data_IF_078765125426
#
_entry.id   IF_078765125426
#
_cell.length_a   1.000
_cell.length_b   1.000
_cell.length_c   1.000
_cell.angle_alpha   90.00
_cell.angle_beta   90.00
_cell.angle_gamma   90.00
#
_symmetry.space_group_name_H-M   'P 1'
#
loop_
_entity.id
_entity.type
_entity.pdbx_description
1 polymer ?
#
# COMPACT_ATOMS: atom_id res chain seq x y z
N UNK A 1 -4.69 25.64 32.06
CA UNK A 1 -5.09 24.45 32.27
C UNK A 1 -4.00 23.42 32.74
N UNK A 2 -3.77 22.45 33.98
CA UNK A 2 -2.68 21.76 34.36
C UNK A 2 -2.50 20.63 33.25
N UNK A 3 -0.83 20.42 33.10
CA UNK A 3 -0.45 19.75 32.13
C UNK A 3 -1.19 18.17 32.39
N UNK A 4 -1.26 17.88 33.36
CA UNK A 4 -1.50 16.45 33.48
C UNK A 4 -2.81 16.19 32.87
N UNK A 5 -3.99 17.14 33.29
CA UNK A 5 -5.07 17.56 32.77
C UNK A 5 -5.34 16.89 31.69
N UNK A 6 -4.30 18.12 30.72
CA UNK A 6 -4.33 18.17 28.98
C UNK A 6 -3.68 16.92 28.62
N UNK A 7 -2.61 15.55 29.33
CA UNK A 7 -2.79 14.35 29.08
C UNK A 7 -3.78 13.63 29.14
N UNK A 8 -4.47 13.47 30.20
CA UNK A 8 -5.82 13.10 30.17
C UNK A 8 -6.95 13.36 28.97
N UNK A 9 -7.25 14.62 28.51
CA UNK A 9 -7.32 14.57 27.24
C UNK A 9 -6.91 14.24 26.10
N UNK A 10 -5.69 14.31 26.00
CA UNK A 10 -4.57 13.46 24.94
C UNK A 10 -5.17 12.14 24.77
N UNK A 11 -4.87 11.34 26.14
CA UNK A 11 -5.55 10.05 25.75
C UNK A 11 -6.84 9.93 25.47
N UNK A 12 -7.88 10.41 25.71
CA UNK A 12 -9.10 10.57 25.34
C UNK A 12 -9.27 10.68 23.88
N UNK A 13 -8.22 11.84 22.97
CA UNK A 13 -8.64 12.02 21.85
C UNK A 13 -7.69 10.66 20.91
N UNK A 14 -6.89 10.23 21.75
CA UNK A 14 -5.72 9.19 20.78
C UNK A 14 -6.82 8.31 20.90
N UNK A 15 -7.65 8.30 22.22
CA UNK A 15 -9.10 6.44 22.19
C UNK A 15 -9.95 6.76 20.69
N UNK A 16 -10.36 8.27 20.56
CA UNK A 16 -11.31 9.25 19.72
C UNK A 16 -10.33 8.92 18.62
N UNK A 17 -9.69 8.87 17.97
CA UNK A 17 -8.62 9.16 16.86
C UNK A 17 -8.71 7.26 16.58
N UNK A 18 -8.23 6.36 17.52
CA UNK A 18 -8.23 5.21 17.20
C UNK A 18 -9.40 4.38 17.09
N UNK A 19 -10.52 4.50 17.48
CA UNK A 19 -12.21 4.25 17.50
C UNK A 19 -12.31 4.94 16.00
N UNK A 20 -11.95 5.89 14.88
CA UNK A 20 -12.42 5.68 13.92
C UNK A 20 -11.70 4.66 13.10
N UNK A 21 -10.85 4.35 13.09
CA UNK A 21 -10.17 3.31 12.61
C UNK A 21 -10.70 1.51 12.60
N UNK A 22 -10.98 1.80 14.03
CA UNK A 22 -11.69 0.37 14.49
C UNK A 22 -12.85 0.89 15.45
N UNK A 23 -13.91 0.81 14.85
CA UNK A 23 -15.61 1.08 15.81
C UNK A 23 -15.63 0.76 17.27
N UNK A 24 -15.05 -1.07 16.83
CA UNK A 24 -15.63 -1.68 17.98
C UNK A 24 -14.50 -1.73 19.46
N UNK A 25 -13.81 -0.89 19.35
CA UNK A 25 -13.05 -0.98 20.42
C UNK A 25 -13.76 -0.43 21.62
N UNK A 26 -13.30 -1.04 22.64
CA UNK A 26 -13.88 -0.09 24.11
C UNK A 26 -13.68 1.09 24.24
N UNK A 27 -13.96 2.35 24.51
CA UNK A 27 -13.75 3.33 24.63
C UNK A 27 -13.08 3.69 26.08
N UNK A 28 -12.37 2.62 26.81
CA UNK A 28 -11.76 2.81 28.05
C UNK A 28 -10.45 2.11 27.98
N UNK A 29 -9.38 2.67 28.20
CA UNK A 29 -7.93 2.66 28.20
C UNK A 29 -7.94 0.70 28.97
N UNK A 30 -8.66 0.65 30.47
CA UNK A 30 -8.14 -0.29 31.06
C UNK A 30 -9.08 -1.81 30.46
N UNK A 31 -9.54 -1.70 29.83
CA UNK A 31 -10.31 -2.84 28.53
C UNK A 31 -9.39 -2.97 27.40
N UNK A 32 -8.59 -2.07 27.29
CA UNK A 32 -7.67 -2.67 25.83
C UNK A 32 -7.05 -4.13 26.01
N UNK A 33 -6.80 -4.77 25.16
CA UNK A 33 -6.28 -6.00 25.36
C UNK A 33 -4.96 -6.16 24.41
N UNK A 34 -4.18 -7.24 24.28
CA UNK A 34 -2.69 -6.55 24.20
C UNK A 34 -2.66 -6.34 22.83
N UNK A 35 -3.72 -7.36 21.80
CA UNK A 35 -4.13 -6.92 20.25
C UNK A 35 -3.82 -5.55 20.04
N UNK A 36 -5.43 -4.91 21.00
CA UNK A 36 -5.48 -3.30 20.68
C UNK A 36 -4.00 -2.55 20.86
N UNK A 37 -3.79 -3.26 21.97
CA UNK A 37 -2.41 -2.00 22.09
C UNK A 37 -1.06 -2.21 20.93
N UNK A 38 -0.85 -3.80 20.38
CA UNK A 38 -0.16 -3.73 19.10
C UNK A 38 -0.60 -3.20 18.21
N UNK A 39 -2.07 -3.38 17.60
CA UNK A 39 -2.68 -2.36 16.95
C UNK A 39 -2.51 -1.20 16.26
N UNK A 40 -3.04 -0.32 17.76
CA UNK A 40 -2.18 1.17 18.11
C UNK A 40 -0.94 1.77 17.78
N UNK A 41 -0.09 0.53 18.20
CA UNK A 41 1.40 0.92 18.44
C UNK A 41 1.36 1.23 16.78
N UNK A 42 0.99 -0.38 15.91
CA UNK A 42 0.99 0.22 13.84
C UNK A 42 0.27 1.35 13.67
N UNK A 43 -0.88 1.34 14.02
CA UNK A 43 -1.73 2.97 13.58
C UNK A 43 -0.68 4.44 13.91
N UNK A 44 -0.18 4.71 15.49
CA UNK A 44 0.95 5.56 15.30
C UNK A 44 1.78 5.26 14.51
N UNK A 45 2.46 4.52 14.49
CA UNK A 45 3.64 3.99 13.75
C UNK A 45 3.48 4.60 12.11
N UNK A 46 2.76 4.46 11.93
CA UNK A 46 2.24 4.59 10.35
C UNK A 46 1.56 6.02 10.25
N UNK A 47 1.20 6.30 10.93
CA UNK A 47 0.85 7.97 10.72
C UNK A 47 1.67 9.16 11.14
N UNK A 48 2.77 8.61 12.20
CA UNK A 48 3.79 9.31 12.62
C UNK A 48 5.46 9.54 11.90
N UNK A 49 5.48 7.88 11.11
CA UNK A 49 6.65 7.49 11.33
C UNK A 49 7.38 7.09 12.67
N UNK A 50 6.85 7.30 13.72
CA UNK A 50 7.64 7.18 15.03
C UNK A 50 6.96 6.04 16.13
N UNK A 51 7.69 5.36 16.82
CA UNK A 51 7.24 3.89 16.69
C UNK A 51 6.83 4.21 18.79
N UNK A 52 6.12 3.83 19.20
CA UNK A 52 6.02 3.83 20.92
C UNK A 52 6.36 2.47 21.44
N UNK A 53 7.08 2.17 22.57
CA UNK A 53 7.26 0.84 22.87
C UNK A 53 5.55 -0.11 23.76
N UNK A 54 5.29 -1.25 23.94
CA UNK A 54 4.35 -1.75 24.36
C UNK A 54 4.38 -1.32 25.93
N UNK A 55 5.55 -1.47 26.26
CA UNK A 55 5.60 -1.03 28.14
C UNK A 55 5.30 0.39 28.43
N UNK A 56 5.48 1.08 27.49
CA UNK A 56 5.05 2.89 27.48
C UNK A 56 3.72 2.45 27.67
N UNK A 57 2.60 2.27 26.49
CA UNK A 57 1.68 2.01 26.50
C UNK A 57 1.15 1.73 27.93
N UNK A 58 1.27 0.09 28.25
CA UNK A 58 0.98 -0.18 29.75
C UNK A 58 1.08 0.72 30.84
N UNK A 59 2.70 1.32 30.98
CA UNK A 59 2.59 2.31 31.69
C UNK A 59 2.20 3.68 32.02
N UNK A 60 1.54 4.07 30.71
CA UNK A 60 1.16 5.55 30.80
C UNK A 60 -0.26 5.59 30.38
N UNK A 61 -0.69 5.17 29.20
CA UNK A 61 -1.77 4.62 28.50
C UNK A 61 -2.92 4.06 29.33
N UNK A 62 -2.78 2.99 29.97
CA UNK A 62 -3.51 1.48 30.79
C UNK A 62 -3.77 2.54 31.86
N UNK A 63 -2.48 3.23 33.05
CA UNK A 63 -2.76 3.54 34.31
C UNK A 63 -3.91 4.25 34.03
N UNK A 64 -4.94 4.32 34.92
CA UNK A 64 -5.75 5.10 35.41
C UNK A 64 -4.87 6.34 36.13
N UNK A 65 -4.09 6.50 36.62
CA UNK A 65 -3.68 7.47 37.56
C UNK A 65 -2.03 7.58 37.50
N UNK A 66 -1.72 8.58 36.52
CA UNK A 66 -0.11 9.25 36.33
C UNK A 66 0.32 10.10 36.87
N UNK A 67 1.12 10.00 38.53
CA UNK A 67 1.95 10.36 39.37
C UNK A 67 2.71 11.64 38.30
N UNK A 68 3.09 11.68 37.25
CA UNK A 68 4.17 12.47 36.61
C UNK A 68 3.60 12.86 34.77
N UNK A 69 4.01 13.58 34.50
CA UNK A 69 3.86 13.80 32.98
C UNK A 69 5.01 13.27 32.08
N UNK A 70 4.47 12.30 31.37
CA UNK A 70 5.47 11.27 30.08
C UNK A 70 6.34 12.51 29.55
N UNK A 71 7.44 12.08 28.80
CA UNK A 71 8.29 12.64 28.18
C UNK A 71 7.73 13.54 27.13
N UNK A 72 7.98 14.69 27.02
CA UNK A 72 7.88 15.22 25.72
C UNK A 72 7.85 14.41 24.49
N UNK A 73 8.78 14.01 24.13
CA UNK A 73 8.81 13.04 22.87
C UNK A 73 7.93 12.22 22.62
N UNK A 74 7.41 11.44 23.43
CA UNK A 74 5.90 10.51 23.59
C UNK A 74 4.83 11.42 23.50
N UNK A 75 4.33 12.68 24.11
CA UNK A 75 3.54 13.22 23.87
C UNK A 75 3.56 14.07 22.20
N UNK A 76 4.69 14.32 21.95
CA UNK A 76 4.46 14.93 20.45
C UNK A 76 4.35 14.23 19.51
N UNK A 77 4.33 12.72 19.88
CA UNK A 77 4.23 11.17 18.90
C UNK A 77 2.73 11.34 18.90
N UNK A 78 1.99 11.22 20.40
CA UNK A 78 0.82 10.80 20.12
C UNK A 78 -0.11 12.06 20.03
N UNK A 79 0.35 13.40 20.03
CA UNK A 79 -0.21 14.92 19.28
C UNK A 79 0.03 14.62 18.01
N UNK A 80 1.18 13.84 17.27
CA UNK A 80 1.23 13.97 15.78
C UNK A 80 0.24 12.54 15.16
N UNK A 81 -0.02 11.96 16.31
CA UNK A 81 -1.12 11.00 16.00
C UNK A 81 -2.77 11.41 15.80
N UNK A 82 -3.07 12.43 16.55
CA UNK A 82 -3.70 13.26 16.57
C UNK A 82 -4.46 14.33 15.65
N UNK A 83 -3.30 14.55 14.95
CA UNK A 83 -3.13 15.31 13.87
C UNK A 83 -2.51 16.85 14.19
N UNK A 84 -2.04 17.31 15.65
CA UNK A 84 -1.58 18.01 16.35
C UNK A 84 0.11 18.31 15.91
N UNK A 85 0.70 19.19 15.36
CA UNK A 85 2.57 19.34 15.10
C UNK A 85 3.21 18.95 16.28
N UNK A 86 2.62 19.15 17.56
CA UNK A 86 3.40 19.38 18.76
C UNK A 86 2.22 19.05 19.77
N UNK A 87 2.89 18.60 20.94
CA UNK A 87 2.32 18.59 22.44
C UNK A 87 1.97 20.34 22.84
N UNK A 88 2.85 20.99 22.53
CA UNK A 88 2.62 22.72 22.41
C UNK A 88 1.68 22.71 22.17
N UNK A 89 1.44 22.92 20.75
CA UNK A 89 0.52 23.01 20.20
C UNK A 89 -1.03 22.83 20.45
N UNK A 90 -1.32 21.01 20.89
CA UNK A 90 -2.45 20.83 21.48
C UNK A 90 -2.46 21.46 22.23
N UNK A 91 -1.15 21.65 23.82
CA UNK A 91 -1.78 22.25 25.16
C UNK A 91 -2.24 23.60 24.94
N UNK A 92 -2.07 23.85 24.13
CA UNK A 92 -2.21 25.83 23.54
C UNK A 92 -3.29 25.57 22.68
N UNK A 93 -3.70 24.90 22.16
CA UNK A 93 -5.32 24.68 21.67
C UNK A 93 -6.07 24.35 22.84
N UNK A 94 -5.83 23.82 24.31
CA UNK A 94 -7.04 23.38 24.87
C UNK A 94 -6.96 24.90 25.99
N UNK A 95 -5.96 26.30 26.29
CA UNK A 95 -5.63 26.86 26.96
C UNK A 95 -7.11 28.10 25.83
N UNK A 96 -6.24 27.79 24.59
CA UNK A 96 -6.99 29.31 23.78
C UNK A 96 -8.62 28.45 23.81
N UNK A 97 -9.05 27.01 23.78
CA UNK A 97 -10.80 26.99 23.91
C UNK A 97 -11.16 27.97 25.32
N UNK A 98 -10.13 28.42 26.61
CA UNK A 98 -10.79 28.77 27.21
C UNK A 98 -10.88 30.43 26.95
N UNK A 99 -10.13 30.80 25.67
CA UNK A 99 -10.42 31.94 25.75
C UNK A 99 -11.42 32.74 24.56
N UNK A 100 -11.50 31.28 23.57
CA UNK A 100 -12.93 32.29 22.44
C UNK A 100 -14.61 32.51 22.94
N UNK A 101 -14.65 33.95 23.94
CA UNK A 101 -15.12 34.44 23.82
C UNK A 101 -14.38 36.20 23.64
N UNK A 102 -13.52 36.29 22.57
CA UNK A 102 -13.24 37.51 21.32
C UNK A 102 -11.85 36.70 20.31
N UNK A 103 -12.02 36.55 19.67
CA UNK A 103 -12.14 38.09 18.75
C UNK A 103 -12.38 37.85 17.51
N UNK A 104 -13.62 37.34 16.85
CA UNK A 104 -13.65 37.63 15.34
C UNK A 104 -13.40 38.98 14.34
N UNK A 105 -12.43 38.84 13.72
CA UNK A 105 -11.81 39.61 13.26
C UNK A 105 -10.21 39.69 13.10
N UNK A 106 -9.95 39.47 11.57
CA UNK A 106 -9.67 40.49 10.89
C UNK A 106 -9.43 39.50 9.58
N UNK A 107 -9.90 40.39 8.67
CA UNK A 107 -10.14 40.66 7.13
C UNK A 107 -9.80 41.61 7.06
N UNK A 108 -8.38 41.47 6.57
CA UNK A 108 -6.99 42.85 6.09
C UNK A 108 -6.40 42.65 4.98
N UNK A 109 -6.89 42.90 3.95
CA UNK A 109 -6.54 43.95 2.39
C UNK A 109 -5.73 45.18 2.38
N UNK A 110 -4.66 44.88 1.75
CA UNK A 110 -3.97 46.61 1.00
C UNK A 110 -3.12 46.44 0.68
N UNK A 111 -2.47 46.48 -0.61
CA UNK A 111 -1.77 47.24 -1.69
C UNK A 111 -0.43 47.50 -1.44
N UNK A 112 0.68 48.41 -2.68
CA UNK A 112 0.40 48.45 -3.67
C UNK A 112 1.87 48.65 -4.39
N UNK A 113 1.97 48.59 -5.64
CA UNK A 113 2.26 49.71 -6.46
C UNK A 113 3.99 50.00 -6.75
N UNK A 114 4.94 50.05 -7.28
CA UNK A 114 5.12 50.33 -8.87
C UNK A 114 6.50 49.44 -8.95
N UNK A 115 6.88 49.22 -10.50
CA UNK A 115 7.61 50.38 -11.10
C UNK A 115 7.76 49.87 -13.08
N UNK A 116 7.49 50.79 -13.82
CA UNK A 116 7.64 50.04 -15.73
C UNK A 116 9.41 49.04 -15.85
N UNK A 117 9.23 49.04 -16.78
CA UNK A 117 10.13 49.61 -17.71
C UNK A 117 11.04 48.38 -18.40
N UNK A 118 11.26 47.05 -18.92
CA UNK A 118 11.65 46.50 -19.95
C UNK A 118 10.77 45.51 -21.09
N UNK A 119 10.13 46.34 -22.07
CA UNK A 119 9.63 45.39 -23.01
C UNK A 119 10.41 46.03 -24.48
N UNK A 120 11.65 44.95 -24.67
CA UNK A 120 12.23 45.21 -25.43
C UNK A 120 13.05 44.14 -25.67
N UNK A 121 13.38 43.22 -25.28
CA UNK A 121 14.25 41.82 -25.54
C UNK A 121 13.76 40.46 -25.69
N UNK A 122 12.64 40.56 -24.82
CA UNK A 122 11.89 39.02 -24.66
C UNK A 122 11.08 38.66 -26.12
N UNK A 123 10.76 39.47 -26.50
CA UNK A 123 9.65 39.20 -28.19
C UNK A 123 10.68 38.66 -29.14
N UNK A 124 12.09 39.45 -28.99
CA UNK A 124 12.72 38.60 -30.45
C UNK A 124 13.42 36.93 -29.65
N UNK A 125 13.68 36.77 -28.18
CA UNK A 125 14.22 35.63 -27.89
C UNK A 125 13.01 34.37 -27.98
N UNK A 126 11.60 34.95 -27.41
CA UNK A 126 10.41 34.22 -27.64
C UNK A 126 10.21 33.87 -29.18
N UNK A 127 10.38 34.82 -30.20
CA UNK A 127 10.24 34.26 -31.71
C UNK A 127 10.96 33.02 -31.87
N UNK A 128 12.74 33.39 -32.25
CA UNK A 128 13.56 33.02 -32.31
C UNK A 128 13.47 30.88 -31.56
N UNK A 129 12.79 31.29 -30.26
CA UNK A 129 12.91 29.86 -29.65
C UNK A 129 11.69 29.46 -29.90
N UNK A 130 10.43 29.50 -30.37
CA UNK A 130 9.09 29.49 -31.20
C UNK A 130 9.86 28.65 -32.73
N UNK A 131 10.47 29.58 -33.47
CA UNK A 131 10.77 28.83 -34.54
C UNK A 131 11.55 27.85 -34.57
N UNK A 132 12.43 27.68 -33.71
CA UNK A 132 13.72 26.45 -33.37
C UNK A 132 12.60 25.19 -33.29
N UNK A 133 11.56 25.79 -31.90
CA UNK A 133 10.36 24.22 -31.62
C UNK A 133 10.11 24.13 -33.04
N UNK A 134 9.58 24.89 -34.27
CA UNK A 134 8.45 24.16 -35.17
C UNK A 134 9.58 23.82 -36.33
N UNK A 135 11.01 24.19 -36.55
CA UNK A 135 11.82 23.47 -37.62
C UNK A 135 12.40 22.08 -37.02
N UNK A 136 12.22 22.02 -35.86
CA UNK A 136 12.68 20.06 -35.43
C UNK A 136 11.49 19.47 -35.69
N UNK A 137 10.18 19.52 -36.44
CA UNK A 137 9.65 18.45 -36.68
C UNK A 137 9.68 17.91 -37.93
N UNK A 138 11.25 17.11 -38.04
CA UNK A 138 11.13 15.99 -38.87
C UNK A 138 10.51 15.01 -38.39
N UNK A 139 9.58 14.80 -39.40
CA UNK A 139 8.70 12.95 -39.28
C UNK A 139 9.38 12.25 -39.09
N UNK A 140 10.25 11.90 -37.56
CA UNK A 140 10.74 11.11 -37.50
C UNK A 140 9.34 9.95 -37.13
N UNK A 141 8.90 9.67 -38.30
CA UNK A 141 7.91 8.18 -38.36
C UNK A 141 8.76 6.95 -37.28
N UNK A 142 8.87 7.33 -36.27
CA UNK A 142 8.65 6.20 -35.59
C UNK A 142 7.60 5.08 -35.35
N UNK A 143 7.52 4.50 -36.41
CA UNK A 143 7.00 3.13 -36.04
C UNK A 143 6.35 2.77 -34.11
N UNK A 144 5.59 3.59 -34.05
CA UNK A 144 4.52 3.46 -32.56
C UNK A 144 4.41 2.16 -32.90
N UNK A 145 5.69 1.27 -32.01
CA UNK A 145 5.11 -0.31 -32.07
C UNK A 145 3.82 -0.15 -31.19
N UNK A 146 2.56 -0.89 -31.75
CA UNK A 146 1.19 -0.89 -31.55
C UNK A 146 2.01 -1.82 -29.96
N UNK A 147 1.66 -1.59 -28.50
CA UNK A 147 1.34 -2.12 -27.50
C UNK A 147 0.30 -3.23 -27.52
N UNK A 148 0.35 -4.39 -27.14
CA UNK A 148 -0.37 -5.18 -27.39
C UNK A 148 -0.34 -5.18 -25.57
N UNK A 149 -2.06 -4.87 -25.71
CA UNK A 149 -2.24 -4.87 -24.17
C UNK A 149 -2.78 -6.49 -23.08
N UNK A 150 -2.24 -6.61 -22.33
CA UNK A 150 -2.16 -7.70 -21.58
C UNK A 150 -3.19 -7.34 -20.73
N UNK A 151 -4.55 -8.42 -20.50
CA UNK A 151 -5.68 -8.06 -19.98
C UNK A 151 -6.13 -9.49 -19.11
N UNK A 152 -6.94 -9.07 -18.03
CA UNK A 152 -7.53 -10.34 -16.99
C UNK A 152 -8.60 -11.32 -17.73
N UNK A 153 -8.80 -12.08 -17.98
CA UNK A 153 -9.99 -13.25 -18.74
C UNK A 153 -11.33 -12.88 -18.54
N UNK A 154 -11.48 -12.71 -17.38
CA UNK A 154 -12.70 -12.16 -16.91
C UNK A 154 -13.34 -10.95 -16.68
N UNK A 155 -12.49 -10.21 -16.08
CA UNK A 155 -12.55 -8.39 -16.27
C UNK A 155 -12.10 -8.04 -17.17
N UNK A 156 -11.50 -8.24 -17.96
CA UNK A 156 -10.58 -7.50 -19.27
C UNK A 156 -10.37 -6.12 -18.77
N UNK A 157 -10.08 -6.40 -17.97
CA UNK A 157 -9.32 -4.90 -17.03
C UNK A 157 -7.48 -5.20 -17.36
N UNK A 158 -6.57 -4.03 -17.49
CA UNK A 158 -5.60 -3.87 -17.72
C UNK A 158 -4.44 -4.83 -16.54
N UNK A 159 -3.51 -5.80 -16.63
CA UNK A 159 -2.81 -6.05 -15.70
C UNK A 159 -1.56 -5.37 -15.80
N UNK A 160 -1.10 -4.41 -14.34
CA UNK A 160 0.26 -3.91 -14.22
C UNK A 160 1.10 -4.54 -13.30
N UNK A 161 0.85 -5.56 -13.33
CA UNK A 161 1.46 -6.47 -12.48
C UNK A 161 2.71 -7.25 -12.33
N UNK A 162 3.75 -6.53 -11.63
CA UNK A 162 5.20 -7.05 -11.82
C UNK A 162 5.58 -8.30 -11.53
N UNK A 163 4.83 -9.26 -11.16
CA UNK A 163 4.73 -10.34 -10.84
C UNK A 163 4.73 -11.58 -12.10
N UNK A 164 4.40 -10.71 -13.07
CA UNK A 164 3.80 -11.62 -14.29
C UNK A 164 5.02 -11.24 -15.37
N UNK A 165 5.52 -12.43 -15.95
CA UNK A 165 6.67 -12.85 -17.18
C UNK A 165 5.93 -13.78 -18.24
N UNK A 166 6.41 -12.90 -19.55
CA UNK A 166 5.17 -13.73 -20.77
C UNK A 166 6.97 -14.02 -21.16
N UNK A 167 6.49 -15.44 -21.74
CA UNK A 167 7.17 -16.05 -22.83
C UNK A 167 6.55 -16.10 -24.36
N UNK A 168 7.49 -15.90 -25.29
CA UNK A 168 7.02 -16.76 -26.58
C UNK A 168 7.32 -17.83 -26.66
N UNK A 169 6.93 -19.23 -26.90
CA UNK A 169 7.80 -20.81 -27.38
C UNK A 169 7.64 -20.95 -29.08
N UNK A 170 9.19 -20.82 -29.37
CA UNK A 170 9.24 -20.98 -30.53
C UNK A 170 10.03 -22.32 -30.91
N UNK A 171 9.99 -23.10 -31.24
CA UNK A 171 10.47 -24.13 -31.94
C UNK A 171 10.88 -24.53 -30.85
N UNK A 172 10.11 -25.17 -29.52
CA UNK A 172 10.72 -25.32 -28.44
C UNK A 172 11.49 -24.48 -27.63
N UNK A 173 12.00 -23.51 -27.62
CA UNK A 173 13.04 -22.87 -27.02
C UNK A 173 12.09 -21.24 -26.14
N UNK A 174 11.65 -21.22 -25.20
CA UNK A 174 11.47 -19.94 -24.46
C UNK A 174 12.13 -18.71 -24.30
N UNK A 175 11.68 -17.50 -24.76
CA UNK A 175 12.25 -16.74 -24.95
C UNK A 175 11.54 -15.27 -24.89
N UNK A 176 12.03 -14.67 -23.56
CA UNK A 176 10.93 -13.71 -22.71
C UNK A 176 10.62 -12.72 -23.26
N UNK A 177 9.26 -11.69 -23.08
CA UNK A 177 8.58 -11.05 -23.56
C UNK A 177 9.10 -9.96 -22.65
N UNK A 178 9.32 -8.80 -22.80
CA UNK A 178 9.44 -7.82 -22.19
C UNK A 178 7.71 -7.40 -21.73
N UNK A 179 7.14 -7.53 -20.43
CA UNK A 179 5.93 -7.38 -20.28
C UNK A 179 5.32 -5.99 -20.60
N UNK A 180 6.02 -5.25 -20.78
CA UNK A 180 5.60 -3.79 -21.05
C UNK A 180 6.09 -2.97 -22.42
N UNK A 181 6.30 -4.06 -23.48
CA UNK A 181 6.53 -3.78 -24.60
C UNK A 181 6.59 -5.12 -25.48
N UNK A 182 5.58 -5.74 -25.60
CA UNK A 182 5.27 -6.43 -26.99
C UNK A 182 5.23 -6.08 -28.23
N UNK A 183 5.66 -5.90 -28.88
CA UNK A 183 5.75 -5.64 -30.87
C UNK A 183 5.00 -6.75 -31.09
N UNK A 184 4.11 -6.08 -32.02
CA UNK A 184 3.10 -6.67 -32.58
C UNK A 184 3.65 -7.98 -33.85
N UNK A 185 4.52 -7.60 -33.95
CA UNK A 185 5.47 -8.28 -34.76
C UNK A 185 6.28 -9.75 -33.99
N UNK A 186 6.16 -9.82 -32.55
CA UNK A 186 6.88 -10.95 -32.30
C UNK A 186 5.79 -11.82 -32.49
N UNK A 187 4.31 -11.54 -32.58
CA UNK A 187 3.06 -12.59 -31.96
C UNK A 187 2.79 -13.62 -33.79
N UNK A 188 3.35 -14.44 -33.75
CA UNK A 188 2.59 -14.84 -35.32
C UNK A 188 1.51 -15.57 -34.79
N UNK A 189 0.84 -15.65 -35.65
CA UNK A 189 -0.88 -16.53 -35.92
C UNK A 189 -0.89 -17.77 -35.19
N UNK A 190 0.45 -18.30 -34.89
CA UNK A 190 0.34 -19.79 -34.24
C UNK A 190 1.55 -19.96 -32.92
N UNK A 191 1.76 -18.02 -32.75
CA UNK A 191 2.25 -18.48 -31.56
C UNK A 191 2.00 -19.03 -30.29
N UNK A 192 2.36 -20.43 -29.21
CA UNK A 192 2.27 -20.70 -28.36
C UNK A 192 2.39 -19.18 -27.38
N UNK A 193 2.05 -18.93 -26.30
CA UNK A 193 2.35 -18.10 -25.12
C UNK A 193 2.48 -19.03 -23.51
N UNK A 194 3.24 -18.35 -23.46
CA UNK A 194 3.50 -19.26 -21.83
C UNK A 194 3.76 -18.54 -20.70
N UNK A 195 3.08 -17.95 -19.86
CA UNK A 195 3.00 -17.62 -18.09
C UNK A 195 3.48 -17.92 -17.75
N UNK A 196 4.55 -17.15 -16.77
CA UNK A 196 5.41 -17.27 -15.01
C UNK A 196 4.82 -16.46 -14.47
N UNK A 197 3.86 -17.23 -13.38
CA UNK A 197 3.40 -16.19 -12.86
C UNK A 197 2.68 -16.63 -11.63
N UNK A 198 2.62 -16.55 -10.24
CA UNK A 198 2.04 -17.12 -9.18
C UNK A 198 0.63 -16.80 -9.01
N UNK A 199 0.41 -15.55 -10.07
CA UNK A 199 -1.54 -15.60 -9.86
C UNK A 199 -2.06 -15.78 -11.16
N UNK A 200 -1.06 -16.52 -12.50
CA UNK A 200 -2.18 -16.61 -13.78
C UNK A 200 -1.71 -17.94 -14.20
N UNK A 201 -2.39 -19.12 -14.80
CA UNK A 201 -1.94 -20.42 -15.14
C UNK A 201 -1.96 -20.29 -16.39
N UNK A 202 -2.93 -19.35 -17.41
CA UNK A 202 -2.44 -19.24 -18.99
C UNK A 202 -2.51 -18.21 -19.62
N UNK A 203 -2.08 -17.90 -20.64
CA UNK A 203 -1.88 -16.94 -21.81
C UNK A 203 -2.31 -17.15 -23.43
N UNK A 204 -3.50 -16.74 -23.48
CA UNK A 204 -4.00 -16.68 -25.04
C UNK A 204 -3.63 -15.46 -25.99
N UNK A 205 -3.88 -15.07 -26.71
CA UNK A 205 -3.73 -14.23 -27.85
C UNK A 205 -4.81 -14.25 -28.39
N UNK A 206 -5.92 -13.35 -27.69
CA UNK A 206 -7.26 -12.77 -28.61
C UNK A 206 -7.00 -11.79 -29.54
N UNK A 207 -7.70 -12.44 -31.35
CA UNK A 207 -7.81 -10.57 -32.29
C UNK A 207 -9.20 -10.25 -32.02
N UNK A 208 -9.22 -8.99 -31.74
CA UNK A 208 -10.42 -8.26 -31.85
C UNK A 208 -10.27 -6.94 -32.30
N UNK A 209 -11.35 -7.24 -33.28
CA UNK A 209 -11.48 -5.48 -33.83
C UNK A 209 -10.19 -4.91 -34.90
N UNK A 210 -9.03 -6.27 -35.35
CA UNK A 210 -8.00 -6.42 -36.03
C UNK A 210 -6.91 -5.90 -35.31
N UNK A 211 -7.22 -5.80 -33.53
CA UNK A 211 -6.23 -5.38 -32.77
C UNK A 211 -5.80 -7.03 -31.91
N UNK A 212 -4.63 -7.06 -31.45
CA UNK A 212 -4.40 -8.44 -31.10
C UNK A 212 -4.06 -8.28 -28.74
N UNK A 213 -5.12 -8.74 -28.72
CA UNK A 213 -5.09 -8.81 -26.84
C UNK A 213 -4.40 -10.25 -26.60
N UNK A 214 -3.51 -9.58 -25.80
CA UNK A 214 -3.24 -10.77 -24.53
C UNK A 214 -3.95 -11.02 -23.66
N UNK A 215 -4.68 -12.19 -23.50
CA UNK A 215 -5.39 -12.65 -22.28
C UNK A 215 -4.96 -13.68 -21.33
N UNK A 216 -5.03 -13.41 -20.19
CA UNK A 216 -4.19 -13.89 -18.89
C UNK A 216 -5.68 -14.35 -17.89
N UNK A 217 -5.50 -15.69 -17.87
CA UNK A 217 -6.25 -16.92 -16.79
C UNK A 217 -6.23 -16.27 -15.76
N UNK A 218 -6.43 -16.14 -14.56
CA UNK A 218 -6.32 -15.69 -13.61
C UNK A 218 -6.20 -17.34 -12.86
N UNK A 219 -5.60 -17.72 -11.80
CA UNK A 219 -5.25 -18.98 -10.50
C UNK A 219 -6.64 -18.18 -9.62
N UNK A 220 -7.81 -19.03 -9.32
CA UNK A 220 -9.12 -18.73 -8.60
C UNK A 220 -7.97 -18.71 -7.60
N UNK A 221 -7.01 -19.95 -6.94
CA UNK A 221 -6.52 -19.74 -5.44
C UNK A 221 -5.49 -19.20 -5.28
N UNK A 222 -4.92 -18.77 -6.21
CA UNK A 222 -3.60 -17.21 -6.12
C UNK A 222 -4.24 -16.48 -5.82
N UNK A 223 -5.56 -16.08 -6.55
CA UNK A 223 -5.86 -14.80 -6.29
C UNK A 223 -6.65 -14.54 -4.99
N UNK A 224 -6.99 -15.59 -4.23
CA UNK A 224 -7.72 -15.64 -3.11
C UNK A 224 -6.82 -15.17 -2.41
N UNK A 225 -5.51 -16.04 -2.19
CA UNK A 225 -4.61 -15.78 -1.58
C UNK A 225 -3.99 -14.68 -1.57
N UNK A 226 -3.61 -14.00 -2.33
CA UNK A 226 -3.68 -12.43 -3.07
C UNK A 226 -3.95 -11.86 -2.04
N UNK A 227 -5.79 -12.07 -2.31
CA UNK A 227 -6.88 -10.71 -1.56
C UNK A 227 -6.46 -11.33 -0.07
N UNK A 228 -6.40 -12.37 0.51
CA UNK A 228 -6.03 -12.88 2.07
C UNK A 228 -5.00 -11.76 2.68
N UNK A 229 -3.59 -11.70 1.74
CA UNK A 229 -2.58 -11.19 1.87
C UNK A 229 -2.97 -9.51 1.74
N UNK A 230 -3.62 -9.20 1.21
CA UNK A 230 -4.13 -7.45 1.15
C UNK A 230 -5.14 -7.20 1.46
N UNK A 231 -5.84 -7.83 1.87
CA UNK A 231 -7.34 -7.20 2.48
C UNK A 231 -7.30 -7.39 3.92
N UNK A 232 -8.18 -6.25 4.19
CA UNK A 232 -8.26 -6.05 5.80
C UNK A 232 -10.14 -7.16 6.15
N UNK A 233 -9.92 -7.41 7.37
CA UNK A 233 -10.92 -8.60 7.56
C UNK A 233 -11.98 -7.84 7.60
N UNK A 234 -13.38 -8.30 7.40
CA UNK A 234 -14.93 -8.61 7.63
C UNK A 234 -15.31 -9.31 8.93
N UNK A 235 -14.55 -10.45 8.33
CA UNK A 235 -15.14 -11.66 9.26
C UNK A 235 -14.08 -12.92 9.26
N UNK A 236 -13.50 -13.49 10.92
CA UNK A 236 -12.52 -14.07 10.89
C UNK A 236 -13.05 -15.45 10.69
N UNK A 237 -14.18 -16.06 11.27
CA UNK A 237 -14.56 -17.75 11.04
C UNK A 237 -14.42 -17.73 9.94
N UNK A 238 -15.38 -17.37 8.50
CA UNK A 238 -15.41 -17.62 7.21
C UNK A 238 -14.31 -17.89 6.60
N UNK A 239 -13.03 -16.83 6.64
CA UNK A 239 -11.68 -16.30 6.69
C UNK A 239 -10.98 -17.90 6.76
N UNK A 240 -11.15 -18.49 7.89
CA UNK A 240 -10.32 -19.53 8.39
C UNK A 240 -10.82 -20.59 7.63
N UNK A 241 -12.51 -20.83 7.67
CA UNK A 241 -12.87 -22.31 6.46
C UNK A 241 -12.33 -22.16 5.08
N UNK A 242 -12.37 -20.66 4.37
CA UNK A 242 -11.51 -20.36 3.23
C UNK A 242 -10.17 -20.84 3.37
N UNK A 243 -9.55 -20.37 3.71
CA UNK A 243 -8.02 -20.48 4.12
C UNK A 243 -7.49 -22.08 4.03
N UNK A 244 -8.55 -22.80 4.89
CA UNK A 244 -8.30 -24.38 4.93
C UNK A 244 -8.88 -25.29 3.57
N UNK A 245 -10.02 -24.65 3.08
CA UNK A 245 -10.25 -25.00 1.61
C UNK A 245 -8.86 -24.58 0.49
N UNK A 246 -8.20 -23.63 0.61
CA UNK A 246 -6.94 -23.67 -0.32
C UNK A 246 -5.69 -24.14 -0.32
N UNK A 247 -5.27 -23.87 1.03
CA UNK A 247 -4.00 -24.56 1.74
C UNK A 247 -4.47 -26.08 2.07
N UNK A 248 -2.69 -26.76 1.33
CA UNK A 248 -2.85 -28.06 1.45
C UNK A 248 -2.50 -28.24 3.36
N UNK A 249 -3.09 -29.39 3.42
CA UNK A 249 -1.98 -29.98 4.60
C UNK A 249 -0.78 -29.98 5.22
N UNK A 250 -0.03 -30.22 4.02
CA UNK A 250 0.84 -30.56 4.06
C UNK A 250 1.64 -29.20 3.52
N UNK A 251 1.11 -27.89 3.53
CA UNK A 251 1.69 -26.59 2.95
C UNK A 251 3.29 -26.10 3.51
N UNK A 252 4.13 -25.92 2.49
CA UNK A 252 5.82 -25.46 3.16
C UNK A 252 5.10 -24.26 2.47
N UNK A 253 5.64 -23.18 3.10
CA UNK A 253 5.61 -21.86 3.17
C UNK A 253 7.05 -21.49 3.23
N UNK A 254 8.12 -20.91 2.22
CA UNK A 254 9.56 -20.07 2.13
C UNK A 254 9.34 -18.50 2.03
N UNK A 255 9.78 -18.26 3.38
CA UNK A 255 9.79 -16.70 3.62
C UNK A 255 11.33 -15.97 3.75
N UNK A 256 12.05 -15.71 2.23
CA UNK A 256 13.41 -14.83 1.93
C UNK A 256 12.69 -13.53 2.92
N UNK A 257 13.85 -13.34 3.91
CA UNK A 257 14.18 -12.09 4.79
C UNK A 257 14.95 -11.38 4.04
N UNK A 258 14.71 -10.09 4.73
CA UNK A 258 14.97 -8.62 4.31
C UNK A 258 16.47 -9.14 4.55
N UNK A 259 17.61 -8.39 3.67
CA UNK A 259 18.81 -8.36 3.80
C UNK A 259 19.52 -9.18 3.91
N UNK A 260 19.07 -10.42 3.03
CA UNK A 260 20.01 -11.69 3.02
C UNK A 260 20.09 -12.23 4.35
N UNK A 261 19.16 -11.78 4.98
CA UNK A 261 19.28 -13.05 6.76
C UNK A 261 19.10 -14.08 6.53
N UNK A 262 18.31 -15.06 5.56
CA UNK A 262 17.97 -16.24 5.09
C UNK A 262 16.69 -16.30 4.67
N UNK A 263 16.12 -17.30 5.05
CA UNK A 263 14.67 -18.08 4.35
C UNK A 263 14.12 -18.43 5.95
N UNK A 264 13.04 -18.06 6.40
CA UNK A 264 12.27 -18.51 7.64
C UNK A 264 11.15 -19.61 6.84
N UNK A 265 11.06 -20.57 7.41
CA UNK A 265 9.80 -21.84 7.30
C UNK A 265 8.90 -21.68 8.01
N UNK A 266 8.12 -21.84 7.52
CA UNK A 266 6.50 -21.88 8.46
C UNK A 266 4.94 -22.91 7.64
N UNK A 267 4.60 -23.33 8.34
CA UNK A 267 3.66 -24.56 7.95
C UNK A 267 2.37 -24.04 7.83
N UNK A 268 1.08 -24.78 7.10
CA UNK A 268 -0.32 -24.48 7.18
C UNK A 268 -0.36 -23.74 8.54
N UNK A 269 -0.76 -24.19 9.63
CA UNK A 269 -1.21 -24.04 10.51
C UNK A 269 -0.45 -22.01 11.21
N UNK A 270 0.96 -22.28 11.21
CA UNK A 270 1.40 -20.59 11.40
C UNK A 270 1.29 -19.72 9.67
N UNK A 271 1.34 -20.21 8.66
CA UNK A 271 0.76 -19.16 7.33
C UNK A 271 -0.51 -19.02 8.08
N UNK A 272 -1.73 -19.53 7.76
CA UNK A 272 -3.09 -19.70 8.11
C UNK A 272 -3.71 -18.58 9.48
N UNK A 273 -2.90 -18.77 10.74
CA UNK A 273 -2.85 -17.83 12.01
C UNK A 273 -2.27 -16.27 11.21
N UNK A 274 -1.44 -16.34 10.65
CA UNK A 274 -0.70 -15.05 10.22
C UNK A 274 -1.81 -14.45 9.02
N UNK A 275 -2.09 -15.31 8.19
CA UNK A 275 -3.42 -14.56 7.03
C UNK A 275 -4.75 -14.64 7.78
N UNK A 276 -5.06 -14.72 8.59
CA UNK A 276 -6.16 -14.52 9.35
C UNK A 276 -6.50 -12.99 9.69
N UNK A 277 -5.63 -12.55 10.05
CA UNK A 277 -5.25 -11.40 11.00
C UNK A 277 -4.05 -11.06 10.14
N UNK A 278 -3.82 -10.61 9.23
CA UNK A 278 -2.59 -10.01 8.06
C UNK A 278 -2.14 -8.36 9.15
N UNK A 279 -0.62 -8.54 9.61
CA UNK A 279 0.01 -7.46 9.69
C UNK A 279 0.57 -6.66 8.70
N UNK A 280 0.87 -5.66 9.14
CA UNK A 280 1.54 -4.61 7.59
C UNK A 280 2.66 -5.25 6.98
N UNK A 281 3.66 -6.03 7.78
CA UNK A 281 4.55 -6.68 7.29
C UNK A 281 4.08 -7.90 6.23
N UNK A 282 2.92 -8.55 7.13
CA UNK A 282 2.04 -9.86 5.83
C UNK A 282 1.85 -9.04 4.63
N UNK A 283 1.47 -7.52 4.96
CA UNK A 283 0.77 -7.10 3.35
C UNK A 283 1.85 -6.39 2.81
N UNK A 284 2.83 -6.25 2.90
CA UNK A 284 4.04 -6.18 1.82
C UNK A 284 4.38 -7.37 1.43
N UNK A 285 4.31 -8.62 1.99
CA UNK A 285 4.99 -10.07 1.34
C UNK A 285 4.46 -10.02 -0.53
N UNK A 286 5.64 -10.16 -0.93
CA UNK A 286 5.54 -10.66 -2.38
C UNK A 286 5.56 -12.29 -2.56
N UNK A 287 4.32 -12.65 -3.02
CA UNK A 287 4.65 -13.41 -3.39
C UNK A 287 5.73 -13.63 -4.80
N UNK A 288 6.57 -14.89 -4.46
CA UNK A 288 7.71 -15.13 -5.92
C UNK A 288 6.83 -16.44 -7.05
N UNK A 289 6.32 -17.74 -5.90
CA UNK A 289 6.05 -19.28 -6.64
C UNK A 289 5.09 -19.24 -5.89
N UNK A 290 4.32 -20.09 -6.32
CA UNK A 290 3.45 -21.06 -5.56
C UNK A 290 3.41 -22.26 -6.62
N UNK A 291 2.89 -23.13 -5.40
CA UNK A 291 3.02 -24.87 -5.78
C UNK A 291 1.58 -25.55 -5.76
N UNK A 292 0.89 -26.11 -6.62
CA UNK A 292 -0.80 -26.35 -6.17
C UNK A 292 -0.27 -28.01 -6.12
N UNK A 293 -1.36 -28.81 -5.90
CA UNK A 293 -2.07 -30.29 -5.84
C UNK A 293 -2.88 -30.71 -7.03
N UNK A 294 -3.35 -31.75 -7.50
CA UNK A 294 -4.24 -32.19 -8.27
C UNK A 294 -5.40 -31.56 -7.73
N UNK A 295 -5.77 -30.99 -6.89
CA UNK A 295 -6.97 -30.82 -6.36
C UNK A 295 -6.96 -28.99 -6.25
N UNK A 296 -5.53 -28.48 -7.01
CA UNK A 296 -5.84 -27.08 -7.21
C UNK A 296 -5.29 -26.43 -5.65
N UNK A 297 -4.97 -27.30 -4.36
CA UNK A 297 -5.01 -26.81 -3.38
C UNK A 297 -3.76 -26.55 -3.33
N UNK A 298 -3.17 -24.99 -2.15
CA UNK A 298 -1.77 -24.81 -2.23
C UNK A 298 -0.53 -25.49 -1.63
N UNK A 299 0.00 -26.67 -2.05
CA UNK A 299 1.36 -27.13 -1.79
C UNK A 299 2.23 -26.17 -1.20
N UNK A 300 2.67 -25.41 -1.51
CA UNK A 300 4.53 -24.60 -1.20
C UNK A 300 4.03 -23.25 -2.49
N UNK A 301 4.82 -22.23 -1.48
CA UNK A 301 4.70 -20.72 -1.19
C UNK A 301 6.10 -19.84 -0.88
N UNK A 302 6.69 -19.37 -1.81
CA UNK A 302 7.68 -18.84 -1.75
C UNK A 302 7.14 -17.35 -2.03
N UNK A 303 8.08 -16.23 -0.56
CA UNK A 303 7.83 -14.98 -0.37
C UNK A 303 8.79 -14.60 -0.23
N UNK A 304 9.23 -13.26 -0.86
CA UNK A 304 9.98 -12.41 -0.45
C UNK A 304 9.17 -10.96 0.23
N UNK A 305 10.15 -10.58 1.55
CA UNK A 305 9.67 -10.17 2.68
C UNK A 305 10.50 -8.24 1.86
N UNK A 306 9.39 -7.52 1.37
CA UNK A 306 9.68 -6.14 1.37
C UNK A 306 10.13 -5.51 2.19
#
# INVERSE_FOLDING_TARGET
>A
MDQLTAFYKLKQLVLLRYREEYPYVSPEWKTFSSKDILQLIDSIENATKQRISEKWIYTHLKTAENEKLPRKDMLDILSGYCRFESWDAFFYSLNDSAEIISDQQRLGTKRRKRVLLLIGPAVLIAGIFLWVKTSQKEEVVSKKELKVPVKDFYTQEAIEDTTVQLFVKENGNLKPLKTNNIPVSALKKESKLVVESPFYSEAAVEVKENKKIIVLKPDDYAMMLKAFIQSDIKDWETRKIQLDNILSENLEVLVHLQNSLGIEYMNKEEFAQKLIIPTVAIKHWQILSLEQDSMQRITKIRIKQK
#
